data_IF_779388444676
#
_entry.id   IF_779388444676
#
_cell.length_a   1.000
_cell.length_b   1.000
_cell.length_c   1.000
_cell.angle_alpha   90.00
_cell.angle_beta   90.00
_cell.angle_gamma   90.00
#
_symmetry.space_group_name_H-M   'P 1'
#
loop_
_entity.id
_entity.type
_entity.pdbx_description
1 polymer ?
#
# COMPACT_ATOMS: atom_id res chain seq x y z
N UNK A 1 -23.86 59.52 -45.89
CA UNK A 1 -23.96 59.10 -44.71
C UNK A 1 -23.43 57.58 -44.79
N UNK A 2 -22.72 56.82 -44.01
CA UNK A 2 -21.91 55.91 -44.35
C UNK A 2 -22.35 54.56 -43.53
N UNK A 3 -22.38 53.47 -43.97
CA UNK A 3 -22.75 51.73 -43.59
C UNK A 3 -21.97 51.75 -42.60
N UNK A 4 -22.48 51.33 -41.39
CA UNK A 4 -21.37 50.28 -40.37
C UNK A 4 -21.91 48.90 -40.34
N UNK A 5 -21.14 47.95 -41.09
CA UNK A 5 -21.21 46.96 -40.49
C UNK A 5 -20.33 46.33 -39.96
N UNK A 6 -20.73 45.89 -38.35
CA UNK A 6 -19.48 45.72 -37.30
C UNK A 6 -19.31 44.36 -37.63
N UNK A 7 -18.44 43.96 -38.27
CA UNK A 7 -17.65 42.62 -38.28
C UNK A 7 -17.24 42.73 -37.33
N UNK A 8 -16.92 41.04 -36.74
CA UNK A 8 -16.43 40.50 -35.23
C UNK A 8 -15.20 39.53 -36.38
N UNK A 9 -14.17 40.03 -35.55
CA UNK A 9 -12.73 39.16 -36.26
C UNK A 9 -12.73 38.08 -35.75
N UNK A 10 -12.96 37.16 -36.62
CA UNK A 10 -12.56 35.78 -36.61
C UNK A 10 -11.03 35.87 -36.45
N UNK A 11 -10.60 35.64 -34.74
CA UNK A 11 -9.56 35.40 -34.56
C UNK A 11 -9.05 33.88 -35.02
N UNK A 12 -8.87 33.13 -35.70
CA UNK A 12 -8.14 32.20 -36.46
C UNK A 12 -7.12 31.69 -35.57
N UNK A 13 -7.33 30.77 -34.31
CA UNK A 13 -6.49 30.14 -33.60
C UNK A 13 -5.46 29.08 -34.36
N UNK A 14 -4.26 29.48 -34.27
CA UNK A 14 -3.12 28.46 -35.19
C UNK A 14 -3.62 27.19 -34.04
N UNK A 15 -3.06 25.60 -35.66
CA UNK A 15 -3.48 24.47 -35.33
C UNK A 15 -2.62 24.12 -34.06
N UNK A 16 -1.50 24.80 -33.32
CA UNK A 16 -0.84 24.78 -31.86
C UNK A 16 -1.83 24.59 -31.09
N UNK A 17 -2.76 25.34 -30.97
CA UNK A 17 -3.63 25.49 -30.07
C UNK A 17 -4.54 24.49 -29.73
N UNK A 18 -5.03 24.02 -30.86
CA UNK A 18 -6.47 22.28 -31.13
C UNK A 18 -5.80 21.37 -30.57
N UNK A 19 -3.85 21.19 -30.81
CA UNK A 19 -3.60 19.69 -29.49
C UNK A 19 -3.70 20.08 -27.90
N UNK A 20 -3.85 21.23 -27.73
CA UNK A 20 -3.93 21.69 -26.18
C UNK A 20 -5.12 20.63 -25.83
N UNK A 21 -6.46 21.17 -26.52
CA UNK A 21 -7.54 20.00 -26.12
C UNK A 21 -7.76 19.39 -26.51
N UNK A 22 -6.94 18.52 -27.15
CA UNK A 22 -7.30 16.95 -27.22
C UNK A 22 -7.66 16.23 -26.07
N UNK A 23 -8.89 15.42 -26.25
CA UNK A 23 -9.22 14.64 -25.11
C UNK A 23 -7.93 13.55 -25.05
N UNK A 24 -7.42 13.60 -23.46
CA UNK A 24 -6.27 13.47 -23.38
C UNK A 24 -6.80 11.79 -23.36
N UNK A 25 -6.61 10.89 -24.78
CA UNK A 25 -6.90 9.54 -24.95
C UNK A 25 -5.70 8.39 -24.65
N UNK A 26 -6.05 8.08 -23.17
CA UNK A 26 -5.57 6.60 -22.78
C UNK A 26 -5.16 5.11 -23.22
N UNK A 27 -6.16 5.39 -24.25
CA UNK A 27 -6.12 4.13 -24.66
C UNK A 27 -5.00 2.98 -24.68
N UNK A 28 -3.95 3.05 -24.84
CA UNK A 28 -2.41 2.48 -24.77
C UNK A 28 -2.41 2.16 -23.64
N UNK A 29 -2.61 2.93 -22.49
CA UNK A 29 -2.53 2.72 -21.13
C UNK A 29 -3.39 1.76 -21.13
N UNK A 30 -5.12 1.77 -21.20
CA UNK A 30 -5.99 0.83 -21.09
C UNK A 30 -5.43 -0.32 -21.29
N UNK A 31 -4.64 -0.60 -22.71
CA UNK A 31 -4.57 -1.84 -23.71
C UNK A 31 -3.58 -2.47 -22.75
N UNK A 32 -2.48 -1.98 -22.16
CA UNK A 32 -1.21 -2.69 -21.40
C UNK A 32 -2.02 -2.90 -19.91
N UNK A 33 -2.88 -2.16 -19.43
CA UNK A 33 -3.93 -2.42 -18.44
C UNK A 33 -4.10 -3.83 -18.04
N UNK A 34 -5.14 -4.10 -19.66
CA UNK A 34 -5.62 -5.21 -19.87
C UNK A 34 -5.38 -6.03 -19.62
N UNK A 35 -3.92 -6.26 -20.07
CA UNK A 35 -3.24 -7.67 -19.97
C UNK A 35 -2.80 -7.87 -19.01
N UNK A 36 -1.64 -6.50 -18.71
CA UNK A 36 -0.55 -7.06 -17.65
C UNK A 36 -1.19 -6.94 -15.82
N UNK A 37 -2.14 -6.11 -15.97
CA UNK A 37 -2.69 -6.56 -14.49
C UNK A 37 -3.20 -7.34 -14.37
N UNK A 38 -4.58 -8.25 -15.18
CA UNK A 38 -5.57 -8.97 -14.49
C UNK A 38 -4.11 -10.87 -14.19
N UNK A 39 -3.18 -10.78 -14.91
CA UNK A 39 -2.41 -11.75 -15.17
C UNK A 39 -1.32 -11.27 -14.01
N UNK A 40 -1.21 -10.49 -13.65
CA UNK A 40 -0.12 -10.06 -12.14
C UNK A 40 -0.48 -9.87 -10.65
N UNK A 41 -2.30 -9.81 -11.51
CA UNK A 41 -2.84 -9.95 -10.06
C UNK A 41 -3.15 -11.75 -9.76
N UNK A 42 -3.51 -12.29 -10.56
CA UNK A 42 -3.53 -13.50 -10.39
C UNK A 42 -2.18 -14.40 -10.66
N UNK A 43 -1.22 -14.04 -10.86
CA UNK A 43 0.24 -14.60 -10.00
C UNK A 43 0.83 -14.04 -8.67
N UNK A 44 -0.05 -13.02 -8.37
CA UNK A 44 0.29 -12.51 -7.26
C UNK A 44 -0.99 -13.73 -5.83
N UNK A 45 -1.80 -13.87 -6.46
CA UNK A 45 -2.55 -14.32 -6.19
C UNK A 45 -2.23 -15.78 -5.54
N UNK A 46 -1.94 -16.34 -6.59
CA UNK A 46 -1.56 -17.74 -6.66
C UNK A 46 -0.12 -18.01 -5.56
N UNK A 47 0.68 -17.02 -5.83
CA UNK A 47 1.51 -17.38 -5.25
C UNK A 47 1.92 -16.89 -3.72
N UNK A 48 1.20 -15.82 -3.56
CA UNK A 48 0.76 -14.78 -2.22
C UNK A 48 -0.09 -15.95 -0.91
N UNK A 49 -1.00 -16.11 -2.02
CA UNK A 49 -2.25 -17.59 -1.20
C UNK A 49 -1.20 -18.34 -0.61
N UNK A 50 -0.36 -18.76 -1.76
CA UNK A 50 -0.01 -20.53 -1.28
C UNK A 50 1.34 -20.24 0.17
N UNK A 51 1.87 -18.85 -0.84
CA UNK A 51 2.98 -18.75 0.80
C UNK A 51 2.47 -18.26 1.81
N UNK A 52 1.37 -17.83 1.60
CA UNK A 52 0.71 -16.83 3.12
C UNK A 52 0.16 -18.17 4.07
N UNK A 53 -0.90 -19.11 3.21
CA UNK A 53 -1.04 -20.47 4.08
C UNK A 53 -0.04 -21.00 4.71
N UNK A 54 0.93 -21.37 3.93
CA UNK A 54 2.20 -22.12 4.83
C UNK A 54 2.61 -21.55 5.52
N UNK A 55 3.23 -19.68 5.49
CA UNK A 55 3.31 -19.31 6.07
C UNK A 55 2.39 -19.35 8.13
N UNK A 56 1.24 -19.14 7.51
CA UNK A 56 0.29 -19.08 8.88
C UNK A 56 -0.04 -20.15 9.48
N UNK A 57 0.35 -21.50 8.66
CA UNK A 57 0.50 -23.03 9.57
C UNK A 57 1.87 -22.80 10.41
N UNK A 58 2.81 -22.57 9.73
CA UNK A 58 4.35 -22.66 10.57
C UNK A 58 4.01 -21.77 11.75
N UNK A 59 3.69 -20.45 11.68
CA UNK A 59 3.60 -19.50 12.87
C UNK A 59 2.56 -20.38 13.58
N UNK A 60 1.56 -20.97 13.64
CA UNK A 60 0.67 -21.28 14.82
C UNK A 60 1.70 -22.86 15.39
N UNK A 61 1.98 -23.13 14.25
CA UNK A 61 3.10 -24.77 15.02
C UNK A 61 3.97 -24.02 15.99
N UNK A 62 4.88 -22.74 15.56
CA UNK A 62 5.67 -22.42 16.50
C UNK A 62 5.31 -21.88 17.54
N UNK A 63 4.34 -20.98 17.71
CA UNK A 63 3.55 -20.11 18.54
C UNK A 63 3.03 -21.25 19.55
N UNK A 64 2.59 -22.39 19.24
CA UNK A 64 2.13 -23.45 20.23
C UNK A 64 2.75 -23.94 21.29
N UNK A 65 4.72 -23.77 20.39
CA UNK A 65 6.14 -24.40 20.85
C UNK A 65 6.27 -23.27 21.73
N UNK A 66 7.03 -21.90 21.28
CA UNK A 66 7.37 -21.13 21.91
C UNK A 66 6.68 -19.68 22.45
N UNK A 67 5.66 -19.50 22.52
CA UNK A 67 4.88 -18.39 22.87
C UNK A 67 5.46 -17.04 22.35
N UNK A 68 6.22 -16.64 21.29
CA UNK A 68 6.75 -15.64 20.97
C UNK A 68 6.29 -14.27 20.35
N UNK A 69 6.34 -13.01 20.68
CA UNK A 69 5.26 -12.29 20.53
C UNK A 69 5.55 -11.64 18.87
N UNK A 70 6.96 -11.98 19.08
CA UNK A 70 7.15 -11.66 17.03
C UNK A 70 6.46 -12.44 16.03
N UNK A 71 6.31 -13.53 16.74
CA UNK A 71 5.12 -14.43 15.46
C UNK A 71 4.04 -14.39 15.76
N UNK A 72 3.33 -13.23 17.12
CA UNK A 72 2.34 -13.14 17.17
C UNK A 72 1.77 -11.85 16.21
N UNK A 73 2.82 -11.02 16.29
CA UNK A 73 2.81 -9.91 15.19
C UNK A 73 2.53 -10.18 13.82
N UNK A 74 3.42 -11.37 13.28
CA UNK A 74 3.84 -11.88 11.90
C UNK A 74 2.50 -12.32 11.54
N UNK A 75 2.05 -13.10 12.57
CA UNK A 75 0.80 -14.36 12.02
C UNK A 75 -0.35 -12.97 11.92
N UNK A 76 -0.42 -11.71 12.52
CA UNK A 76 -1.61 -10.66 12.41
C UNK A 76 -1.30 -10.50 11.24
N UNK A 77 0.20 -9.91 10.34
CA UNK A 77 0.99 -9.43 9.07
C UNK A 77 -0.07 -10.43 7.92
N UNK A 78 0.25 -11.37 8.51
CA UNK A 78 -0.10 -12.99 7.65
C UNK A 78 -1.76 -12.34 7.32
N UNK A 79 -2.58 -12.44 8.43
CA UNK A 79 -3.99 -12.45 8.43
C UNK A 79 -4.24 -10.81 7.65
N UNK A 80 -3.85 -10.24 7.75
CA UNK A 80 -3.72 -9.03 6.94
C UNK A 80 -3.82 -9.36 5.37
N UNK A 81 -2.55 -9.76 4.92
CA UNK A 81 -2.14 -10.33 3.32
C UNK A 81 -3.15 -11.21 2.85
N UNK A 82 -4.10 -12.08 3.74
CA UNK A 82 -4.88 -12.16 3.36
C UNK A 82 -6.15 -11.62 2.94
N UNK A 83 -6.45 -10.18 3.44
CA UNK A 83 -7.46 -9.35 3.03
C UNK A 83 -7.08 -9.10 2.15
N UNK A 84 -6.05 -8.24 1.53
CA UNK A 84 -5.41 -7.66 0.13
C UNK A 84 -5.46 -8.93 -0.70
N UNK A 85 -4.88 -10.20 -0.91
CA UNK A 85 -4.90 -11.42 -1.33
C UNK A 85 -5.97 -11.64 -2.05
N UNK A 86 -7.49 -11.34 -1.00
CA UNK A 86 -8.54 -12.18 -1.27
C UNK A 86 -9.66 -10.69 -2.32
N UNK A 87 -8.77 -9.66 -2.33
CA UNK A 87 -9.47 -8.77 -3.38
C UNK A 87 -8.50 -8.47 -4.41
N UNK A 88 -7.65 -9.13 -4.71
CA UNK A 88 -6.82 -9.29 -6.39
C UNK A 88 -8.11 -10.06 -7.28
N UNK A 89 -8.75 -11.53 -7.32
CA UNK A 89 -8.94 -12.03 -8.31
C UNK A 89 -10.37 -10.76 -8.67
N UNK A 90 -11.09 -10.18 -7.35
CA UNK A 90 -12.27 -9.47 -8.20
C UNK A 90 -11.37 -7.83 -8.84
N UNK A 91 -10.64 -7.46 -8.30
CA UNK A 91 -9.70 -6.11 -9.68
C UNK A 91 -9.26 -7.17 -10.90
N UNK A 92 -8.81 -8.38 -10.85
CA UNK A 92 -8.48 -9.00 -12.36
C UNK A 92 -9.82 -9.01 -12.45
N UNK A 93 -11.04 -9.45 -12.23
CA UNK A 93 -11.77 -9.87 -13.35
C UNK A 93 -12.54 -8.18 -13.34
N UNK A 94 -12.48 -6.80 -13.18
CA UNK A 94 -12.87 -6.28 -12.71
C UNK A 94 -12.46 -5.41 -14.04
N UNK A 95 -10.73 -5.45 -14.01
CA UNK A 95 -9.81 -4.68 -15.43
C UNK A 95 -10.67 -6.07 -16.96
N UNK A 96 -10.65 -7.28 -16.55
CA UNK A 96 -10.71 -8.39 -17.76
C UNK A 96 -12.07 -7.67 -18.57
N UNK A 97 -13.10 -7.91 -17.68
CA UNK A 97 -14.51 -8.15 -18.04
C UNK A 97 -15.72 -6.79 -17.77
N UNK A 98 -15.26 -5.72 -17.23
CA UNK A 98 -15.30 -4.57 -16.84
C UNK A 98 -16.67 -4.98 -15.90
N UNK A 99 -16.67 -6.04 -15.33
CA UNK A 99 -17.75 -5.84 -14.06
C UNK A 99 -17.62 -5.76 -12.74
N UNK A 100 -17.88 -5.09 -12.57
CA UNK A 100 -18.01 -4.13 -10.82
C UNK A 100 -19.23 -4.30 -10.24
N UNK A 101 -19.57 -4.51 -8.59
CA UNK A 101 -20.41 -4.62 -8.33
C UNK A 101 -20.21 -3.29 -7.22
N UNK A 102 -21.64 -2.58 -7.28
CA UNK A 102 -21.51 -1.14 -6.55
C UNK A 102 -21.78 -1.47 -4.79
N UNK A 103 -21.51 -2.45 -4.59
CA UNK A 103 -21.21 -3.05 -3.18
C UNK A 103 -19.94 -3.15 -2.93
N UNK A 104 -19.20 -4.23 -3.47
CA UNK A 104 -17.79 -4.79 -3.68
C UNK A 104 -16.97 -4.00 -3.97
N UNK A 105 -17.19 -2.73 -5.08
CA UNK A 105 -15.84 -1.73 -5.27
C UNK A 105 -15.45 -1.14 -3.91
N UNK A 106 -16.46 -0.49 -3.10
CA UNK A 106 -15.74 0.32 -2.02
C UNK A 106 -15.37 -0.56 -0.20
N UNK A 107 -15.65 -2.15 -0.60
CA UNK A 107 -15.38 -3.10 0.67
C UNK A 107 -14.11 -3.68 -0.26
N UNK A 108 -13.56 -3.62 -1.62
CA UNK A 108 -12.20 -4.25 -2.09
C UNK A 108 -11.61 -2.84 -2.12
N UNK A 109 -11.68 -1.85 -2.01
CA UNK A 109 -11.12 -0.35 -1.69
C UNK A 109 -10.34 -0.56 -0.05
N UNK A 110 -11.89 -0.71 0.97
CA UNK A 110 -11.49 -0.60 2.22
C UNK A 110 -10.77 -1.99 2.92
N UNK A 111 -10.69 -3.40 2.55
CA UNK A 111 -9.72 -4.19 2.59
C UNK A 111 -8.35 -3.95 2.13
N UNK A 112 -7.74 -3.40 0.99
CA UNK A 112 -7.07 -2.94 0.62
C UNK A 112 -6.16 -1.79 1.32
N UNK A 113 -7.05 -0.62 2.15
CA UNK A 113 -6.42 -0.17 2.44
C UNK A 113 -6.46 -0.28 4.56
N UNK A 114 -7.10 -1.42 4.91
CA UNK A 114 -6.78 -2.39 5.90
C UNK A 114 -5.41 -2.80 5.67
N UNK A 115 -5.46 -3.44 4.87
CA UNK A 115 -3.88 -4.23 5.09
C UNK A 115 -2.79 -3.32 4.74
N UNK A 116 -2.89 -2.04 3.72
CA UNK A 116 -1.92 -0.90 4.06
C UNK A 116 -1.39 -0.37 5.75
N UNK A 117 -2.54 0.16 6.36
CA UNK A 117 -2.00 0.40 7.40
C UNK A 117 -2.01 -0.49 8.47
N UNK A 118 -2.43 -1.72 8.55
CA UNK A 118 -2.32 -2.75 9.82
C UNK A 118 -0.61 -3.20 9.28
N UNK A 119 -0.75 -3.71 7.73
CA UNK A 119 0.97 -3.87 7.72
C UNK A 119 1.93 -3.14 8.01
N UNK A 120 2.02 -1.80 8.04
CA UNK A 120 2.80 -0.73 8.29
C UNK A 120 2.83 -0.55 10.03
N UNK A 121 1.59 -0.31 10.45
CA UNK A 121 1.89 -0.53 11.86
C UNK A 121 1.91 -1.97 12.73
N UNK A 122 2.04 -3.25 11.72
CA UNK A 122 2.51 -4.70 12.96
C UNK A 122 4.05 -4.89 12.58
N UNK A 123 4.36 -3.68 11.40
CA UNK A 123 5.57 -3.64 11.20
C UNK A 123 6.29 -3.28 12.14
N UNK A 124 5.87 -1.89 12.25
CA UNK A 124 6.37 -0.81 13.23
C UNK A 124 6.26 -1.84 14.75
N UNK A 125 5.45 -1.95 15.37
CA UNK A 125 5.30 -2.84 16.51
C UNK A 125 6.43 -4.20 16.84
N UNK A 126 6.93 -4.89 15.72
CA UNK A 126 7.47 -5.27 15.30
C UNK A 126 8.92 -5.01 15.66
N UNK A 127 9.11 -3.72 15.23
CA UNK A 127 10.27 -2.96 14.99
C UNK A 127 10.98 -2.47 16.60
N UNK A 128 9.67 -1.70 17.20
CA UNK A 128 9.76 -1.70 18.67
C UNK A 128 10.17 -2.75 19.70
N UNK A 129 9.57 -3.66 19.45
CA UNK A 129 9.36 -5.31 20.96
C UNK A 129 11.44 -5.56 20.21
N UNK A 130 11.67 -5.70 19.12
CA UNK A 130 13.11 -6.13 18.40
C UNK A 130 13.92 -4.75 19.02
N UNK A 131 13.50 -3.57 19.54
CA UNK A 131 14.64 -2.51 19.94
C UNK A 131 14.57 -2.75 21.17
N UNK A 132 13.61 -3.03 22.11
CA UNK A 132 13.46 -3.11 23.78
C UNK A 132 14.24 -4.55 24.17
N UNK A 133 13.96 -5.62 23.25
CA UNK A 133 14.65 -6.51 23.14
C UNK A 133 16.34 -6.68 23.12
N UNK A 134 16.87 -5.45 21.85
CA UNK A 134 18.22 -5.36 22.18
C UNK A 134 18.91 -3.90 22.80
N UNK A 135 18.28 -2.97 22.71
CA UNK A 135 19.09 -2.10 23.36
C UNK A 135 18.57 -1.46 25.01
N UNK A 136 17.42 -2.37 25.18
CA UNK A 136 16.93 -2.52 26.88
C UNK A 136 16.95 -3.62 27.75
N UNK A 137 18.18 -4.33 26.84
CA UNK A 137 17.83 -6.20 27.02
C UNK A 137 18.46 -6.37 28.91
N UNK A 138 19.05 -4.95 29.27
CA UNK A 138 19.41 -5.05 30.84
C UNK A 138 18.26 -4.29 31.61
N UNK A 139 17.11 -3.89 31.47
CA UNK A 139 16.35 -3.50 31.79
C UNK A 139 14.58 -4.33 32.08
N UNK A 140 13.95 -3.78 33.29
CA UNK A 140 12.96 -4.61 33.79
C UNK A 140 12.08 -4.53 32.76
N UNK A 141 12.11 -3.57 31.79
CA UNK A 141 11.28 -3.16 30.27
C UNK A 141 11.81 -3.75 28.65
N UNK A 142 12.71 -5.15 29.11
CA UNK A 142 13.36 -5.94 27.91
C UNK A 142 12.26 -6.23 26.89
N UNK A 143 11.65 -6.45 27.46
CA UNK A 143 10.29 -7.14 25.96
C UNK A 143 8.85 -6.35 26.65
N UNK A 144 8.13 -6.27 25.57
CA UNK A 144 6.55 -5.86 25.72
C UNK A 144 5.63 -7.15 26.43
N UNK A 145 5.03 -6.81 27.73
CA UNK A 145 4.83 -7.72 28.02
C UNK A 145 3.33 -8.50 27.63
N UNK A 146 2.73 -9.64 27.33
CA UNK A 146 1.77 -10.57 26.84
C UNK A 146 0.81 -9.19 26.55
N UNK A 147 0.27 -9.09 27.75
CA UNK A 147 -1.42 -8.22 27.84
C UNK A 147 -0.89 -6.39 27.50
N UNK A 148 0.71 -6.06 27.45
CA UNK A 148 0.71 -4.63 26.34
C UNK A 148 0.60 -4.71 25.12
N UNK A 149 1.12 -5.81 24.97
CA UNK A 149 1.56 -6.27 23.75
C UNK A 149 -0.03 -7.00 22.47
N UNK A 150 -1.03 -7.31 23.45
CA UNK A 150 -2.41 -7.58 23.08
C UNK A 150 -3.33 -5.92 23.05
N UNK A 151 -2.80 -5.38 23.74
CA UNK A 151 -4.02 -4.35 23.52
C UNK A 151 -2.87 -3.41 22.29
N UNK A 152 -1.49 -3.60 22.16
CA UNK A 152 -1.03 -2.76 20.82
C UNK A 152 -1.95 -3.17 20.26
N UNK A 153 -1.91 -4.68 19.54
CA UNK A 153 -2.57 -5.63 18.63
C UNK A 153 -3.82 -4.47 17.92
N UNK A 154 -4.53 -4.96 19.21
CA UNK A 154 -6.18 -4.15 19.56
C UNK A 154 -5.85 -2.66 18.63
N UNK A 155 -5.49 -2.27 19.08
CA UNK A 155 -5.39 -0.59 18.89
C UNK A 155 -4.65 -0.64 17.22
N UNK A 156 -3.87 -1.48 16.98
CA UNK A 156 -3.64 -1.20 15.55
C UNK A 156 -4.87 -1.83 14.51
N UNK A 157 -5.19 -2.77 15.11
CA UNK A 157 -6.57 -3.05 14.10
C UNK A 157 -7.53 -1.65 14.21
N UNK A 158 -7.84 -1.24 15.10
CA UNK A 158 -9.04 -0.30 15.31
C UNK A 158 -8.83 0.73 14.54
N UNK A 159 -6.96 1.14 14.44
CA UNK A 159 -6.69 2.32 14.67
C UNK A 159 -6.49 2.30 12.18
N UNK A 160 -6.41 0.78 11.22
CA UNK A 160 -6.24 1.29 11.16
C UNK A 160 -7.39 0.69 10.01
N UNK A 161 -8.72 0.09 10.70
CA UNK A 161 -9.96 0.36 10.15
C UNK A 161 -10.10 1.70 10.37
N UNK A 162 -10.06 2.72 11.22
CA UNK A 162 -10.62 3.76 11.26
C UNK A 162 -10.10 5.00 10.17
N UNK A 163 -8.68 4.65 9.74
CA UNK A 163 -7.94 5.00 8.44
C UNK A 163 -8.73 5.17 7.29
N UNK A 164 -9.34 3.60 7.34
CA UNK A 164 -9.46 2.70 5.81
C UNK A 164 -11.14 3.49 5.59
N UNK A 165 -11.56 3.42 6.30
CA UNK A 165 -13.27 4.35 6.48
C UNK A 165 -13.27 5.21 5.63
N UNK A 166 -12.71 6.55 5.48
CA UNK A 166 -13.00 7.47 4.86
C UNK A 166 -12.59 6.89 3.52
N UNK A 167 -11.45 6.63 3.12
CA UNK A 167 -11.16 5.89 1.55
C UNK A 167 -12.13 4.91 0.81
N UNK A 168 -12.94 4.50 2.11
CA UNK A 168 -14.03 3.20 1.57
C UNK A 168 -15.14 3.97 1.27
N UNK A 169 -15.25 5.49 2.17
CA UNK A 169 -16.88 6.08 1.91
C UNK A 169 -16.39 6.99 0.81
N UNK A 170 -15.16 7.55 0.26
CA UNK A 170 -15.61 8.02 -0.58
C UNK A 170 -15.12 7.36 -2.17
N UNK A 171 -14.94 6.21 -2.10
CA UNK A 171 -15.19 5.65 -3.20
C UNK A 171 -16.24 5.47 -3.57
N UNK A 172 -16.81 5.77 -4.75
CA UNK A 172 -18.12 5.56 -5.48
C UNK A 172 -17.70 4.50 -7.20
N UNK A 173 -18.69 3.63 -7.06
CA UNK A 173 -18.84 3.17 -8.64
C UNK A 173 -19.63 5.01 -9.76
N UNK A 174 -18.82 4.94 -10.34
CA UNK A 174 -19.42 5.97 -11.27
C UNK A 174 -19.88 5.33 -13.07
N UNK A 175 -20.28 5.56 -13.23
CA UNK A 175 -20.99 4.93 -14.85
C UNK A 175 -20.71 6.44 -15.45
N UNK A 176 -19.71 5.68 -16.55
CA UNK A 176 -19.40 6.44 -17.61
C UNK A 176 -19.50 5.86 -18.99
N UNK A 177 -20.17 6.21 -19.42
CA UNK A 177 -20.46 6.47 -21.14
C UNK A 177 -21.66 5.20 -21.13
N UNK A 178 -22.70 5.36 -20.31
CA UNK A 178 -23.65 3.98 -20.54
C UNK A 178 -23.19 2.60 -20.10
N UNK A 179 -21.76 2.05 -20.51
CA UNK A 179 -22.03 0.92 -20.75
C UNK A 179 -20.43 0.53 -19.37
N UNK A 180 -19.90 1.38 -18.78
CA UNK A 180 -18.58 1.37 -18.10
C UNK A 180 -18.75 1.53 -16.29
N UNK A 181 -18.89 1.22 -15.48
CA UNK A 181 -18.87 1.26 -14.30
C UNK A 181 -17.67 1.33 -14.04
N UNK A 182 -17.00 2.54 -13.54
CA UNK A 182 -15.57 2.45 -12.82
C UNK A 182 -15.72 2.87 -11.29
N UNK A 183 -15.10 2.34 -10.87
CA UNK A 183 -14.68 2.16 -9.40
C UNK A 183 -13.49 3.64 -8.87
N UNK A 184 -14.19 5.05 -8.67
CA UNK A 184 -13.50 6.00 -8.76
C UNK A 184 -13.55 6.84 -7.33
N UNK A 185 -12.03 7.25 -7.18
CA UNK A 185 -12.65 8.25 -5.71
C UNK A 185 -13.32 9.23 -5.68
N UNK A 186 -14.63 9.48 -5.23
CA UNK A 186 -15.40 10.46 -5.91
C UNK A 186 -15.77 11.69 -4.88
N UNK A 187 -14.89 12.37 -4.49
CA UNK A 187 -14.85 13.39 -3.23
C UNK A 187 -16.42 14.55 -3.54
N UNK A 188 -16.67 14.65 -4.32
CA UNK A 188 -17.48 15.64 -4.94
C UNK A 188 -16.36 16.82 -5.37
N UNK A 189 -16.90 17.92 -6.42
CA UNK A 189 -16.28 18.64 -7.20
C UNK A 189 -16.02 20.12 -5.76
N UNK A 190 -16.73 19.90 -4.89
CA UNK A 190 -17.01 21.04 -3.99
C UNK A 190 -15.76 20.89 -2.79
N UNK A 191 -15.63 20.00 -2.60
CA UNK A 191 -14.33 19.58 -1.29
C UNK A 191 -12.79 19.24 -1.40
N UNK A 192 -12.99 18.88 -2.82
CA UNK A 192 -11.21 18.82 -3.31
C UNK A 192 -10.07 19.11 -2.53
N UNK A 193 -10.42 20.37 -2.06
CA UNK A 193 -9.19 21.02 -1.05
C UNK A 193 -8.62 19.56 0.08
N UNK A 194 -10.24 19.43 0.94
CA UNK A 194 -10.42 18.94 1.97
C UNK A 194 -9.86 17.53 1.90
N UNK A 195 -10.06 16.71 0.37
CA UNK A 195 -9.67 15.23 0.11
C UNK A 195 -8.44 15.54 0.11
N UNK A 196 -7.83 16.43 -0.59
CA UNK A 196 -6.15 16.41 -1.18
C UNK A 196 -5.64 17.03 0.93
N UNK A 197 -5.84 17.78 1.69
CA UNK A 197 -5.48 17.54 2.74
C UNK A 197 -5.64 16.45 3.61
N UNK A 198 -7.02 15.84 3.73
CA UNK A 198 -7.25 14.62 4.37
C UNK A 198 -6.49 13.15 3.86
N UNK A 199 -5.96 12.96 2.72
CA UNK A 199 -4.72 11.99 2.25
C UNK A 199 -3.44 12.26 2.39
N UNK A 200 -3.22 13.51 2.22
CA UNK A 200 -1.91 13.83 2.44
C UNK A 200 -1.44 14.00 4.17
N UNK A 201 -2.72 13.88 5.42
CA UNK A 201 -2.18 13.60 6.71
C UNK A 201 -2.48 12.76 6.78
N UNK A 202 -3.47 11.85 6.30
CA UNK A 202 -3.19 10.31 5.95
C UNK A 202 -1.88 9.50 5.78
N UNK A 203 -1.37 10.30 4.51
CA UNK A 203 0.01 9.71 4.22
C UNK A 203 1.08 10.17 5.19
N UNK A 204 1.18 11.13 5.96
CA UNK A 204 1.98 11.67 6.67
C UNK A 204 1.59 10.63 8.05
N UNK A 205 0.50 10.39 8.28
CA UNK A 205 0.04 9.88 9.92
C UNK A 205 0.18 8.05 9.59
N UNK A 206 -0.05 7.32 8.51
CA UNK A 206 -0.25 6.11 8.25
C UNK A 206 1.36 5.31 7.07
N UNK A 207 2.00 6.42 7.08
CA UNK A 207 3.50 6.02 6.31
C UNK A 207 4.47 6.80 6.39
N UNK A 208 4.27 7.81 6.77
CA UNK A 208 5.78 9.18 6.63
C UNK A 208 6.63 8.73 8.66
N UNK A 209 5.53 8.97 8.94
CA UNK A 209 5.72 8.97 10.61
C UNK A 209 5.76 7.75 10.82
N UNK A 210 5.66 6.22 10.84
CA UNK A 210 6.03 4.85 10.79
C UNK A 210 7.26 4.74 10.28
N UNK A 211 7.39 4.98 9.43
CA UNK A 211 9.18 4.96 8.48
C UNK A 211 9.80 5.56 9.45
N UNK A 212 10.12 6.58 9.77
CA UNK A 212 10.91 7.47 10.66
C UNK A 212 11.28 6.64 12.19
N UNK A 213 10.07 6.67 12.31
CA UNK A 213 10.06 5.97 13.74
C UNK A 213 10.75 4.29 13.64
N UNK A 214 10.55 3.34 12.48
CA UNK A 214 11.33 2.11 11.87
C UNK A 214 13.31 2.86 11.57
N UNK A 215 13.38 4.06 10.58
CA UNK A 215 14.88 4.20 10.97
C UNK A 215 15.29 4.22 11.85
N UNK A 216 14.82 5.19 13.12
CA UNK A 216 15.17 5.56 14.14
C UNK A 216 15.66 3.65 15.20
N UNK A 217 14.40 3.55 15.01
CA UNK A 217 14.88 1.64 16.04
C UNK A 217 16.37 1.21 15.44
N UNK A 218 15.91 0.83 14.16
CA UNK A 218 16.91 0.23 13.53
C UNK A 218 18.37 0.54 13.48
N UNK A 219 17.91 2.29 13.66
CA UNK A 219 19.95 3.11 13.30
C UNK A 219 20.39 2.74 15.16
N UNK A 220 19.57 2.63 15.42
CA UNK A 220 20.15 2.20 17.38
C UNK A 220 20.36 0.51 17.66
N UNK A 221 19.17 0.04 16.79
CA UNK A 221 19.79 -1.58 16.97
C UNK A 221 21.11 -1.72 16.30
N UNK A 222 21.11 -1.21 15.36
CA UNK A 222 22.50 -1.67 14.45
C UNK A 222 23.43 -1.31 15.08
N UNK A 223 24.16 0.35 15.89
CA UNK A 223 24.70 0.67 16.53
C UNK A 223 25.11 -0.24 17.49
N UNK A 224 24.14 -0.64 18.54
CA UNK A 224 24.45 -1.58 19.47
C UNK A 224 25.00 -2.74 19.01
N UNK A 225 24.36 -3.51 18.01
CA UNK A 225 25.18 -4.35 17.49
C UNK A 225 26.75 -4.83 16.52
N UNK A 226 26.71 -3.53 16.54
CA UNK A 226 28.53 -3.27 15.62
C UNK A 226 29.04 -3.14 16.94
N UNK A 227 28.56 -2.59 18.38
CA UNK A 227 29.60 -2.38 19.22
C UNK A 227 29.72 -3.44 20.44
N UNK A 228 28.51 -4.44 20.26
CA UNK A 228 28.38 -5.69 21.37
C UNK A 228 28.72 -6.78 20.37
N UNK A 229 29.36 -7.38 19.96
CA UNK A 229 29.46 -8.78 19.60
C UNK A 229 28.51 -10.39 20.23
N UNK A 230 27.63 -10.00 19.93
CA UNK A 230 26.27 -10.79 20.19
C UNK A 230 25.94 -11.93 19.06
N UNK A 231 26.53 -13.62 19.57
CA UNK A 231 26.16 -14.25 18.26
C UNK A 231 25.21 -14.69 18.77
N UNK A 232 24.03 -14.81 17.79
CA UNK A 232 22.37 -15.18 17.83
C UNK A 232 21.46 -14.26 17.41
N UNK A 233 21.56 -12.65 17.78
CA UNK A 233 20.33 -11.65 17.41
C UNK A 233 20.24 -11.15 16.36
N UNK A 234 21.46 -11.34 15.36
CA UNK A 234 21.87 -10.84 13.97
C UNK A 234 21.33 -11.06 13.08
N UNK A 235 20.45 -12.93 13.13
CA UNK A 235 19.87 -13.80 11.92
C UNK A 235 18.26 -13.16 12.14
N UNK A 236 17.42 -12.80 13.21
CA UNK A 236 16.41 -12.54 13.23
C UNK A 236 16.36 -10.84 12.91
N UNK A 237 17.15 -10.40 13.42
CA UNK A 237 17.23 -8.74 13.52
C UNK A 237 17.53 -8.93 11.63
N UNK A 238 18.31 -9.67 11.00
CA UNK A 238 18.27 -9.36 9.18
C UNK A 238 17.33 -9.93 8.91
N UNK A 239 16.24 -10.17 9.34
CA UNK A 239 14.85 -10.93 9.01
C UNK A 239 13.95 -9.67 9.25
N UNK A 240 13.78 -9.03 10.12
CA UNK A 240 12.99 -7.79 10.26
C UNK A 240 13.48 -6.57 9.07
N UNK A 241 14.93 -6.37 9.60
CA UNK A 241 15.30 -5.27 8.77
C UNK A 241 15.04 -5.41 7.08
N UNK A 242 15.50 -6.50 6.69
CA UNK A 242 15.24 -7.11 5.35
C UNK A 242 13.73 -6.77 5.15
N UNK A 243 13.00 -7.32 6.00
CA UNK A 243 11.42 -7.34 6.12
C UNK A 243 10.76 -5.62 5.79
N UNK A 244 11.11 -4.73 6.45
CA UNK A 244 11.37 -3.82 6.73
C UNK A 244 11.37 -2.90 5.77
N UNK A 245 13.08 -3.21 4.79
CA UNK A 245 13.62 -2.08 4.21
C UNK A 245 12.82 -2.33 2.74
N UNK A 246 11.93 -4.23 2.54
CA UNK A 246 11.34 -4.36 1.60
C UNK A 246 10.28 -3.95 1.33
N UNK A 247 9.02 -3.78 2.50
CA UNK A 247 8.18 -2.77 2.66
C UNK A 247 8.27 -1.55 2.19
N UNK A 248 9.58 -0.86 2.68
CA UNK A 248 9.45 0.42 2.38
C UNK A 248 9.83 0.60 0.80
N UNK A 249 10.48 -0.07 0.42
CA UNK A 249 11.29 0.04 -1.65
C UNK A 249 9.72 -0.37 -2.71
N UNK A 250 8.74 -0.81 -1.53
CA UNK A 250 7.45 -1.61 -2.10
C UNK A 250 6.64 -0.30 -2.39
N UNK A 251 6.27 -0.04 -0.88
CA UNK A 251 5.45 1.24 -0.38
C UNK A 251 5.93 2.32 -1.06
N UNK A 252 6.90 2.84 -0.56
CA UNK A 252 7.47 4.56 -0.98
C UNK A 252 7.16 4.80 -2.24
N UNK A 253 7.24 3.80 -3.47
CA UNK A 253 6.84 5.08 -4.62
C UNK A 253 5.22 5.28 -4.79
N UNK A 254 4.43 4.41 -4.21
CA UNK A 254 3.32 4.42 -4.24
C UNK A 254 3.20 5.56 -3.77
N UNK A 255 3.14 5.62 -2.62
CA UNK A 255 2.69 6.69 -1.39
C UNK A 255 3.18 7.95 -1.93
N UNK A 256 4.90 8.65 -3.52
CA UNK A 256 4.86 9.72 -3.72
C UNK A 256 3.82 10.20 -4.98
N UNK A 257 3.51 8.66 -5.46
CA UNK A 257 2.55 8.62 -6.79
C UNK A 257 1.27 9.15 -6.18
N UNK A 258 0.55 8.85 -5.44
CA UNK A 258 0.01 8.94 -4.63
C UNK A 258 -0.48 10.05 -3.90
N UNK A 259 0.80 11.18 -3.79
CA UNK A 259 0.73 12.08 -3.42
C UNK A 259 0.49 13.62 -4.53
N UNK A 260 1.60 13.01 -5.45
CA UNK A 260 1.52 13.74 -6.86
C UNK A 260 0.36 13.71 -7.74
N UNK A 261 -0.78 12.57 -7.41
CA UNK A 261 -1.71 12.27 -8.17
C UNK A 261 -2.85 13.00 -7.54
N UNK A 262 -2.58 13.18 -6.36
CA UNK A 262 -3.74 14.34 -5.30
C UNK A 262 -3.21 15.78 -5.89
N UNK A 263 -2.33 16.16 -5.87
CA UNK A 263 -1.70 17.73 -6.38
C UNK A 263 -2.47 17.79 -7.94
N UNK A 264 -2.26 16.73 -8.81
CA UNK A 264 -3.07 17.25 -10.26
C UNK A 264 -4.39 17.26 -10.16
N UNK A 265 -5.16 16.76 -9.08
CA UNK A 265 -6.86 16.84 -9.08
C UNK A 265 -7.19 18.19 -8.45
N UNK A 266 -6.11 18.87 -8.19
CA UNK A 266 -5.97 20.04 -7.54
C UNK A 266 -5.54 20.88 -8.65
N UNK A 267 -5.38 20.88 -9.55
CA UNK A 267 -4.97 22.05 -10.99
C UNK A 267 -3.36 22.38 -11.05
N UNK A 268 -2.61 22.26 -10.15
CA UNK A 268 -1.43 22.44 -10.16
C UNK A 268 -0.48 21.61 -11.04
N UNK A 269 -0.90 20.41 -11.98
CA UNK A 269 -0.11 19.70 -13.04
C UNK A 269 -1.46 19.98 -13.61
N UNK A 270 -0.99 20.44 -15.02
CA UNK A 270 -2.06 20.23 -16.27
C UNK A 270 -1.50 19.94 -17.19
N UNK A 271 -0.92 19.22 -17.47
CA UNK A 271 0.01 18.34 -19.19
C UNK A 271 -0.79 17.23 -18.69
N UNK A 272 -1.27 16.99 -20.22
CA UNK A 272 -2.07 15.77 -20.46
C UNK A 272 -0.85 14.48 -20.50
N UNK A 273 0.55 14.74 -21.12
CA UNK A 273 1.75 13.95 -20.76
C UNK A 273 2.20 13.53 -19.85
N UNK A 274 1.65 14.65 -18.31
CA UNK A 274 2.57 14.27 -17.07
C UNK A 274 1.57 13.55 -16.72
N UNK A 275 -0.24 13.74 -16.86
CA UNK A 275 -1.41 13.34 -16.41
C UNK A 275 -0.90 11.23 -17.01
N UNK A 276 -0.76 11.19 -17.83
CA UNK A 276 -0.83 9.74 -18.36
C UNK A 276 0.54 8.74 -18.17
N UNK A 277 1.49 9.69 -17.87
CA UNK A 277 3.40 8.69 -16.89
C UNK A 277 2.42 9.06 -15.83
N UNK A 278 1.88 9.87 -14.83
CA UNK A 278 1.39 9.09 -13.46
C UNK A 278 0.29 8.34 -13.10
N UNK A 279 -0.44 8.28 -13.70
CA UNK A 279 -1.90 6.90 -14.48
C UNK A 279 -0.67 5.31 -14.39
N UNK A 280 0.29 5.28 -15.37
CA UNK A 280 0.82 4.37 -15.75
C UNK A 280 2.09 4.17 -14.26
N UNK A 281 2.46 4.96 -13.84
CA UNK A 281 2.93 5.32 -12.54
C UNK A 281 2.65 4.71 -11.48
N UNK A 282 1.42 5.09 -11.44
CA UNK A 282 0.32 4.32 -9.91
C UNK A 282 0.10 3.04 -10.26
N UNK A 283 -0.06 2.62 -11.40
CA UNK A 283 -0.25 0.96 -11.55
C UNK A 283 0.74 0.74 -11.56
N UNK A 284 1.89 0.98 -11.59
CA UNK A 284 3.33 0.44 -11.63
C UNK A 284 3.64 0.09 -9.88
N UNK A 285 3.80 1.53 -9.12
CA UNK A 285 3.84 1.52 -7.97
C UNK A 285 2.76 0.62 -7.15
N UNK A 286 1.45 0.46 -7.11
CA UNK A 286 0.59 -0.20 -6.93
C UNK A 286 0.52 -1.96 -7.07
N UNK A 287 1.22 -2.21 -7.76
CA UNK A 287 1.39 -3.72 -8.30
C UNK A 287 3.29 -4.09 -7.73
N UNK A 288 3.90 -3.19 -7.75
CA UNK A 288 4.86 -3.09 -6.75
C UNK A 288 4.56 -3.44 -5.12
N UNK A 289 3.82 -2.95 -4.64
CA UNK A 289 3.26 -2.86 -3.46
C UNK A 289 2.86 -3.94 -3.37
N UNK A 290 1.98 -4.21 -3.93
CA UNK A 290 1.69 -5.87 -4.07
C UNK A 290 2.24 -7.26 -3.94
N UNK A 291 3.63 -6.54 -4.50
CA UNK A 291 4.78 -7.90 -4.56
C UNK A 291 5.06 -8.10 -2.63
N UNK A 292 4.99 -7.26 -2.00
CA UNK A 292 5.00 -7.48 -0.51
C UNK A 292 4.33 -8.89 0.26
N UNK A 293 3.25 -9.12 -0.30
CA UNK A 293 3.13 -9.93 0.56
C UNK A 293 3.14 -11.31 0.00
N UNK A 294 3.97 -11.78 -1.37
CA UNK A 294 4.66 -12.73 -1.34
C UNK A 294 5.79 -12.81 -0.72
N UNK A 295 6.58 -11.19 -0.68
CA UNK A 295 7.67 -11.98 0.18
C UNK A 295 7.97 -11.98 1.69
N UNK A 296 6.77 -11.89 2.03
CA UNK A 296 6.57 -12.10 3.77
C UNK A 296 7.37 -13.42 4.27
N UNK A 297 6.09 -14.68 3.22
CA UNK A 297 6.59 -16.01 3.30
C UNK A 297 7.94 -16.33 3.15
N UNK A 298 8.71 -15.62 1.70
CA UNK A 298 9.85 -16.16 1.15
C UNK A 298 10.93 -15.83 2.14
N UNK A 299 11.55 -14.22 2.51
CA UNK A 299 11.98 -13.60 3.75
C UNK A 299 11.98 -14.64 4.87
N UNK A 300 10.59 -14.94 5.51
CA UNK A 300 10.62 -16.25 6.81
C UNK A 300 11.21 -17.05 6.47
N UNK A 301 11.21 -17.67 5.41
CA UNK A 301 11.68 -19.04 5.08
C UNK A 301 13.26 -19.15 5.05
N UNK A 302 13.61 -17.69 3.81
CA UNK A 302 15.15 -17.69 3.93
C UNK A 302 15.82 -17.56 4.95
N UNK A 303 15.46 -16.46 5.82
CA UNK A 303 16.29 -16.15 7.24
C UNK A 303 16.40 -17.42 8.20
N UNK A 304 15.07 -18.47 8.30
CA UNK A 304 15.10 -19.12 9.07
C UNK A 304 15.53 -20.73 8.91
N UNK A 305 16.36 -20.51 7.58
CA UNK A 305 17.18 -21.49 6.86
C UNK A 305 18.11 -22.20 7.52
N UNK A 306 17.92 -22.98 8.79
CA UNK A 306 17.99 -24.07 9.66
C UNK A 306 16.66 -24.74 9.25
N UNK A 307 15.60 -24.42 8.12
CA UNK A 307 14.66 -25.19 8.43
C UNK A 307 14.56 -25.83 7.30
N UNK A 308 15.89 -26.80 6.85
CA UNK A 308 16.32 -27.30 5.75
C UNK A 308 16.16 -28.98 6.02
N UNK A 309 15.21 -29.08 6.72
CA UNK A 309 15.24 -31.00 6.91
C UNK A 309 14.03 -30.88 6.90
N UNK A 310 13.01 -30.40 6.64
CA UNK A 310 11.39 -30.73 6.96
C UNK A 310 10.82 -30.56 5.48
N UNK A 311 10.73 -30.13 4.22
CA UNK A 311 10.29 -30.08 2.93
C UNK A 311 12.08 -31.45 2.88
#
# INVERSE_FOLDING_TARGET
DAATSSGYPYEYLDEEDYVQYGLCTKEEVVSFSRVFLPSFYTVVFLVGLAGNILLFIVLIMYLKKKKKMTEVYLLNLVVSDFFLLLTLPFWALYISQWVMWDILCPILNAMYTVNFYSGVFFVSCMSLDMYLQIVHACSSHSSMTQRNSILVLLMVWVLSILLSIPNGLFTRTRQIHNKTIMCAHDYGQKHLFWKVVFRVIQNILGFLFPFLFMIFCYSRIACVLTTSQLPGSRRALCLVFTLVGVFFVLWFPYNIVLILHSLQDVGVIRSCESSRQLDYAMQITESLSFVHCCLNPLLYAFVKKQFRLYL
#
